data_IF_757302755723
#
_entry.id   IF_757302755723
#
_cell.length_a   1.000
_cell.length_b   1.000
_cell.length_c   1.000
_cell.angle_alpha   90.00
_cell.angle_beta   90.00
_cell.angle_gamma   90.00
#
_symmetry.space_group_name_H-M   'P 1'
#
loop_
_entity.id
_entity.type
_entity.pdbx_description
1 polymer ?
#
# COMPACT_ATOMS: atom_id res chain seq x y z
N UNK A 1 -0.17 19.39 -8.66
CA UNK A 1 -1.48 18.56 -8.84
C UNK A 1 -2.27 18.91 -7.52
N UNK A 2 -3.22 19.12 -8.03
CA UNK A 2 -4.42 19.19 -6.85
C UNK A 2 -4.95 18.64 -5.93
N UNK A 3 -4.53 18.69 -4.13
CA UNK A 3 -4.92 18.05 -3.42
C UNK A 3 -6.17 17.22 -3.38
N UNK A 4 -7.24 18.07 -3.62
CA UNK A 4 -8.34 17.20 -3.37
C UNK A 4 -8.35 16.36 -4.76
N UNK A 5 -8.15 16.18 -5.98
CA UNK A 5 -8.28 15.29 -6.88
C UNK A 5 -7.31 13.98 -6.33
N UNK A 6 -5.97 14.06 -5.67
CA UNK A 6 -5.29 12.88 -5.23
C UNK A 6 -5.66 12.29 -4.05
N UNK A 7 -6.27 12.85 -3.11
CA UNK A 7 -7.57 12.55 -2.16
C UNK A 7 -8.22 11.65 -2.43
N UNK A 8 -9.20 12.05 -3.55
CA UNK A 8 -10.70 10.89 -3.82
C UNK A 8 -10.10 10.35 -4.88
N UNK A 9 -8.81 10.11 -5.81
CA UNK A 9 -8.21 9.17 -6.26
C UNK A 9 -7.83 8.16 -5.45
N UNK A 10 -6.73 8.44 -4.26
CA UNK A 10 -6.70 7.51 -3.19
C UNK A 10 -7.82 7.05 -2.60
N UNK A 11 -8.84 7.56 -2.17
CA UNK A 11 -10.32 6.85 -1.93
C UNK A 11 -10.69 5.68 -2.73
N UNK A 12 -10.66 6.66 -3.46
CA UNK A 12 -11.53 5.45 -4.60
C UNK A 12 -10.69 4.21 -4.84
N UNK A 13 -9.02 4.65 -5.20
CA UNK A 13 -8.38 3.18 -5.28
C UNK A 13 -8.17 2.43 -3.43
N UNK A 14 -8.82 3.47 -2.50
CA UNK A 14 -8.85 2.31 -1.24
C UNK A 14 -10.22 1.87 -1.14
N UNK A 15 -11.40 2.23 -1.49
CA UNK A 15 -12.21 1.58 -1.75
C UNK A 15 -12.03 -0.13 -2.75
N UNK A 16 -11.44 0.47 -4.07
CA UNK A 16 -11.40 -0.77 -4.57
C UNK A 16 -10.68 -2.05 -4.38
N UNK A 17 -9.36 -0.99 -3.80
CA UNK A 17 -8.82 -2.09 -2.75
C UNK A 17 -9.38 -3.46 -1.63
N UNK A 18 -10.32 -2.19 -0.71
CA UNK A 18 -10.92 -2.99 0.29
C UNK A 18 -12.31 -3.92 -0.53
N UNK A 19 -12.43 -3.56 -1.12
CA UNK A 19 -13.57 -4.48 -2.18
C UNK A 19 -13.31 -5.68 -2.89
N UNK A 20 -11.61 -5.43 -3.68
CA UNK A 20 -10.89 -6.79 -4.30
C UNK A 20 -10.77 -7.98 -2.59
N UNK A 21 -10.57 -7.55 -1.97
CA UNK A 21 -10.23 -7.47 -0.94
C UNK A 21 -11.30 -8.60 0.09
N UNK A 22 -12.53 -8.09 -0.08
CA UNK A 22 -13.80 -8.92 0.53
C UNK A 22 -13.72 -9.95 -0.48
N UNK A 23 -13.29 -9.71 -1.51
CA UNK A 23 -14.07 -10.92 -2.75
C UNK A 23 -12.80 -11.74 -2.88
N UNK A 24 -11.59 -11.51 -2.34
CA UNK A 24 -10.51 -12.30 -2.12
C UNK A 24 -10.87 -13.22 -0.86
N UNK A 25 -11.35 -13.05 0.18
CA UNK A 25 -11.57 -13.64 1.63
C UNK A 25 -12.89 -14.20 1.20
N UNK A 26 -14.28 -13.60 0.36
CA UNK A 26 -15.08 -14.98 -0.34
C UNK A 26 -14.79 -15.94 -1.10
N UNK A 27 -13.79 -15.48 -1.62
CA UNK A 27 -13.35 -16.86 -2.38
C UNK A 27 -12.46 -18.01 -1.94
N UNK A 28 -11.59 -17.82 -0.64
CA UNK A 28 -10.79 -18.68 0.08
C UNK A 28 -11.76 -19.19 1.43
N UNK A 29 -12.79 -18.79 1.26
CA UNK A 29 -13.50 -19.58 2.41
C UNK A 29 -14.64 -20.41 2.12
N UNK A 30 -14.62 -21.26 2.91
CA UNK A 30 -15.66 -22.46 2.34
C UNK A 30 -17.25 -22.61 2.78
N UNK A 31 -17.46 -21.46 4.38
CA UNK A 31 -18.55 -21.15 4.87
C UNK A 31 -18.31 -19.79 5.19
N UNK A 32 -18.79 -18.59 4.01
CA UNK A 32 -18.25 -17.00 4.91
C UNK A 32 -19.76 -16.31 5.39
N UNK A 33 -19.34 -16.55 6.47
CA UNK A 33 -20.16 -15.71 7.36
C UNK A 33 -20.13 -14.53 7.97
N UNK A 34 -20.15 -13.60 6.50
CA UNK A 34 -20.10 -12.00 6.11
C UNK A 34 -20.94 -11.42 6.66
N UNK A 35 -20.62 -10.27 7.89
CA UNK A 35 -21.75 -9.30 7.83
C UNK A 35 -21.58 -7.88 6.97
N UNK A 36 -22.88 -7.60 6.65
CA UNK A 36 -22.81 -5.93 5.87
C UNK A 36 -21.89 -5.15 6.56
N UNK A 37 -22.27 -4.78 7.87
CA UNK A 37 -21.38 -4.09 8.85
C UNK A 37 -20.03 -4.43 9.03
N UNK A 38 -19.44 -5.47 9.02
CA UNK A 38 -17.99 -6.02 9.25
C UNK A 38 -17.75 -5.27 7.39
N UNK A 39 -18.33 -5.68 6.37
CA UNK A 39 -17.92 -4.99 4.86
C UNK A 39 -18.18 -3.51 4.81
N UNK A 40 -19.05 -2.72 5.80
CA UNK A 40 -18.54 -1.60 5.58
C UNK A 40 -17.57 -0.86 6.03
N UNK A 41 -17.42 -1.93 7.34
CA UNK A 41 -16.42 -1.09 7.95
C UNK A 41 -14.51 -1.36 6.99
N UNK A 42 -14.35 -2.30 6.37
CA UNK A 42 -13.73 -2.59 5.75
C UNK A 42 -13.31 -1.55 4.83
N UNK A 43 -14.56 -1.77 4.35
CA UNK A 43 -14.57 -0.53 3.15
C UNK A 43 -14.27 0.54 3.24
N UNK A 44 -14.76 1.53 4.58
CA UNK A 44 -14.60 2.51 5.40
C UNK A 44 -13.02 2.94 5.67
N UNK A 45 -12.92 2.04 5.89
CA UNK A 45 -10.88 1.31 6.60
C UNK A 45 -10.30 1.85 5.37
N UNK A 46 -10.31 0.88 4.31
CA UNK A 46 -9.76 1.27 2.89
C UNK A 46 -9.82 2.23 2.36
N UNK A 47 -10.94 3.21 2.55
CA UNK A 47 -11.41 4.31 1.90
C UNK A 47 -10.62 5.39 2.78
N UNK A 48 -10.95 5.26 3.65
CA UNK A 48 -10.11 6.07 4.64
C UNK A 48 -8.59 6.15 4.69
N UNK A 49 -7.83 5.11 4.37
CA UNK A 49 -6.45 4.75 4.22
C UNK A 49 -5.88 5.41 2.97
N UNK A 50 -6.50 4.86 1.87
CA UNK A 50 -6.38 5.56 0.31
C UNK A 50 -6.67 6.74 0.23
N UNK A 51 -7.53 7.84 1.13
CA UNK A 51 -7.69 8.98 0.97
C UNK A 51 -6.80 9.69 2.00
N UNK A 52 -5.96 9.11 3.04
CA UNK A 52 -4.87 9.70 3.38
C UNK A 52 -3.48 9.28 2.19
N UNK A 53 -3.32 8.30 1.70
CA UNK A 53 -2.46 8.15 0.83
C UNK A 53 -2.41 8.89 -0.29
N UNK A 54 -3.28 9.12 -0.92
CA UNK A 54 -3.27 10.43 -1.73
C UNK A 54 -3.45 11.89 -1.43
N UNK A 55 -4.22 11.89 -0.32
CA UNK A 55 -3.87 13.70 -0.06
C UNK A 55 -1.95 13.89 0.61
N UNK A 56 -1.45 12.70 1.02
CA UNK A 56 0.08 12.09 1.03
C UNK A 56 1.02 12.44 -0.43
N UNK A 57 0.47 11.91 -1.13
CA UNK A 57 0.28 12.12 -2.54
C UNK A 57 0.57 13.42 -3.03
N UNK A 58 -0.48 14.19 -2.90
CA UNK A 58 -0.79 15.53 -3.12
C UNK A 58 0.13 16.50 -2.30
N UNK A 59 0.11 16.49 -0.87
CA UNK A 59 1.09 16.73 -0.22
C UNK A 59 2.48 16.89 -0.07
N UNK A 60 3.16 16.27 -0.80
CA UNK A 60 4.62 15.88 -1.64
C UNK A 60 4.82 16.28 -2.62
N UNK A 61 3.38 16.27 -3.21
CA UNK A 61 4.03 17.56 -5.10
C UNK A 61 3.60 18.66 -4.42
N UNK A 62 2.61 19.38 -3.96
CA UNK A 62 3.02 20.83 -3.00
C UNK A 62 4.24 20.24 -2.48
N UNK A 63 5.19 20.23 -2.09
CA UNK A 63 6.53 20.26 -1.83
C UNK A 63 6.33 20.72 -0.41
N UNK A 64 5.64 19.67 0.97
CA UNK A 64 5.12 19.81 2.09
C UNK A 64 6.30 19.11 2.92
N UNK A 65 6.43 19.41 4.43
CA UNK A 65 7.52 18.56 5.37
C UNK A 65 6.92 17.19 5.32
N UNK A 66 8.53 16.62 5.63
CA UNK A 66 8.07 14.96 5.93
C UNK A 66 7.56 14.36 7.26
N UNK A 67 7.43 15.80 8.09
CA UNK A 67 5.84 15.31 9.21
C UNK A 67 5.23 14.92 8.90
N UNK A 68 3.82 15.00 7.90
CA UNK A 68 3.14 14.25 7.03
C UNK A 68 3.36 12.93 6.80
N UNK A 69 3.73 12.64 6.60
CA UNK A 69 4.20 11.44 6.63
C UNK A 69 3.88 10.19 7.67
N UNK A 70 3.83 10.52 8.88
CA UNK A 70 3.19 9.95 9.85
C UNK A 70 1.68 9.86 10.00
N UNK A 71 1.51 10.47 9.29
CA UNK A 71 -0.42 10.24 8.99
C UNK A 71 -0.52 8.88 8.30
N UNK A 72 0.05 8.68 7.74
CA UNK A 72 0.29 7.30 6.95
C UNK A 72 0.88 5.75 8.25
N UNK A 73 1.27 6.13 9.11
CA UNK A 73 0.84 5.07 10.24
C UNK A 73 -0.18 4.87 11.08
N UNK A 74 -0.93 6.14 10.96
CA UNK A 74 -2.73 5.60 10.71
C UNK A 74 -3.52 5.29 10.25
N UNK A 75 -2.84 5.04 8.88
CA UNK A 75 -3.01 3.24 8.42
C UNK A 75 -3.36 2.19 8.19
N UNK A 76 -2.17 1.96 9.29
CA UNK A 76 -2.08 0.59 9.97
C UNK A 76 -2.93 -0.18 10.64
N UNK A 77 -4.25 0.83 11.35
CA UNK A 77 -5.03 0.25 12.24
C UNK A 77 -6.11 -0.55 10.73
N UNK A 78 -5.96 -0.69 9.52
CA UNK A 78 -6.59 -1.46 8.81
C UNK A 78 -5.94 -2.46 8.94
N UNK A 79 -5.03 -3.16 9.35
CA UNK A 79 -4.35 -4.14 9.18
C UNK A 79 -4.73 -5.02 10.82
N UNK A 80 -5.65 -4.24 11.64
CA UNK A 80 -5.44 -5.12 12.63
C UNK A 80 -6.55 -6.35 12.38
N UNK A 81 -6.13 -7.59 13.26
CA UNK A 81 -6.96 -8.96 12.93
C UNK A 81 -6.27 -9.46 11.82
N UNK A 82 -7.13 -10.17 10.95
CA UNK A 82 -6.56 -10.92 9.62
C UNK A 82 -5.55 -10.05 8.72
N UNK A 83 -5.93 -8.64 8.20
CA UNK A 83 -4.95 -7.86 7.87
C UNK A 83 -3.30 -8.07 7.98
N UNK A 84 -3.13 -8.55 9.07
CA UNK A 84 -1.86 -8.62 9.87
C UNK A 84 -0.78 -8.67 8.85
N UNK A 85 -1.48 -9.71 7.80
CA UNK A 85 -0.18 -11.01 6.91
C UNK A 85 -0.28 -9.69 6.08
N UNK A 86 -0.64 -8.58 5.48
CA UNK A 86 -0.18 -7.73 4.69
C UNK A 86 0.44 -6.86 4.97
N UNK A 87 0.47 -6.80 7.10
CA UNK A 87 1.72 -5.61 7.50
C UNK A 87 2.87 -5.28 6.52
N UNK A 88 3.86 -6.18 6.35
CA UNK A 88 5.34 -6.42 5.83
C UNK A 88 5.09 -5.81 4.59
N UNK A 89 4.14 -6.01 3.65
CA UNK A 89 3.96 -5.71 2.38
C UNK A 89 3.51 -4.22 2.29
N UNK A 90 2.52 -3.72 3.51
CA UNK A 90 2.55 -1.75 3.45
C UNK A 90 3.49 -1.79 3.70
N UNK A 91 4.55 -2.05 4.95
CA UNK A 91 5.76 -1.47 5.72
C UNK A 91 6.97 -1.14 4.84
N UNK A 92 7.13 -2.93 4.06
CA UNK A 92 8.34 -2.60 3.73
C UNK A 92 8.11 -2.90 1.95
N UNK A 93 7.08 -3.24 1.50
CA UNK A 93 7.30 -3.24 -0.20
C UNK A 93 7.08 -1.85 -0.65
N UNK A 94 6.75 -0.44 -0.56
CA UNK A 94 7.30 0.69 -1.35
C UNK A 94 8.99 0.43 -1.13
N UNK A 95 9.55 -0.04 -0.86
CA UNK A 95 11.04 -0.17 -0.58
C UNK A 95 11.59 -0.85 -1.70
N UNK A 96 10.68 -1.82 -2.60
CA UNK A 96 10.97 -2.00 -3.86
C UNK A 96 10.96 -0.98 -4.86
N UNK A 97 11.14 0.23 -4.98
CA UNK A 97 10.60 1.18 -5.43
C UNK A 97 12.15 2.23 -5.16
N UNK A 98 12.97 1.34 -4.84
CA UNK A 98 14.42 2.20 -4.27
C UNK A 98 15.43 1.87 -5.42
N UNK A 99 16.44 2.28 -5.25
CA UNK A 99 17.33 2.10 -6.36
C UNK A 99 18.60 1.31 -6.16
N UNK A 100 18.61 0.93 -4.44
CA UNK A 100 19.49 -0.10 -3.42
C UNK A 100 18.94 -1.45 -3.47
N UNK A 101 19.93 -1.55 -3.97
CA UNK A 101 19.25 -3.67 -4.34
C UNK A 101 18.88 -3.93 -2.86
N UNK A 102 19.58 -3.93 -1.50
CA UNK A 102 19.54 -4.01 -0.43
C UNK A 102 18.04 -4.11 -0.35
N UNK A 103 17.87 -2.76 -0.07
CA UNK A 103 16.20 -2.39 -0.01
C UNK A 103 15.44 -2.74 -0.83
N UNK A 104 15.84 -3.16 -2.38
CA UNK A 104 14.65 -4.03 -3.05
C UNK A 104 14.39 -5.19 -2.42
N UNK A 105 15.58 -5.80 -2.24
CA UNK A 105 15.67 -7.37 -1.30
C UNK A 105 14.65 -7.43 -0.53
N UNK A 106 15.23 -6.39 0.96
CA UNK A 106 14.15 -6.55 2.27
C UNK A 106 12.44 -6.35 1.50
N UNK A 107 12.21 -5.17 0.33
CA UNK A 107 10.64 -5.53 0.24
C UNK A 107 10.16 -6.30 -0.84
N UNK A 108 11.06 -6.98 -1.65
CA UNK A 108 10.74 -8.36 -2.04
C UNK A 108 10.44 -9.37 -1.29
N UNK A 109 11.35 -9.70 -0.13
CA UNK A 109 11.19 -10.69 0.79
C UNK A 109 10.22 -9.88 1.93
N UNK A 110 9.46 -9.04 1.98
CA UNK A 110 8.18 -9.08 2.71
C UNK A 110 7.60 -9.39 1.92
N UNK A 111 7.20 -9.10 0.87
CA UNK A 111 6.09 -9.58 0.01
C UNK A 111 6.36 -11.17 0.03
N UNK A 112 7.41 -11.91 -0.47
CA UNK A 112 7.57 -13.17 -0.44
C UNK A 112 7.76 -14.30 0.61
N UNK A 113 7.74 -13.10 1.61
CA UNK A 113 7.78 -13.63 3.09
C UNK A 113 6.39 -13.72 3.85
N UNK A 114 5.49 -13.17 3.06
CA UNK A 114 4.23 -12.90 3.35
C UNK A 114 3.57 -14.10 2.97
N UNK A 115 3.82 -14.08 1.24
CA UNK A 115 3.18 -15.57 0.88
C UNK A 115 3.54 -17.08 1.71
N UNK A 116 5.16 -17.02 1.63
CA UNK A 116 5.44 -18.45 2.48
C UNK A 116 5.13 -18.33 3.54
N UNK A 117 4.74 -17.58 4.19
CA UNK A 117 4.38 -17.65 5.79
C UNK A 117 2.50 -17.90 6.00
N UNK A 118 2.09 -17.67 4.70
CA UNK A 118 0.63 -18.23 4.19
C UNK A 118 0.75 -19.69 3.84
N UNK A 119 1.63 -19.80 3.05
CA UNK A 119 1.48 -20.99 2.33
C UNK A 119 2.06 -22.28 3.52
N UNK A 120 2.99 -22.01 4.83
CA UNK A 120 3.68 -22.43 6.11
C UNK A 120 2.37 -22.64 7.11
N UNK A 121 1.34 -21.86 6.95
CA UNK A 121 0.27 -21.49 8.20
C UNK A 121 -0.97 -22.45 7.65
N UNK A 122 -0.86 -22.88 6.35
CA UNK A 122 -2.28 -23.65 5.67
C UNK A 122 -1.44 -25.16 5.19
N UNK A 123 -0.58 -25.38 5.97
CA UNK A 123 0.00 -26.69 5.49
C UNK A 123 -0.71 -27.65 6.82
N UNK A 124 -1.37 -27.21 7.41
CA UNK A 124 -1.66 -27.95 9.06
C UNK A 124 -3.11 -28.73 8.37
N UNK A 125 -4.27 -27.82 7.50
CA UNK A 125 -5.19 -28.32 6.96
C UNK A 125 -5.46 -28.37 5.56
N UNK A 126 -5.72 -29.32 5.02
CA UNK A 126 -6.24 -29.83 3.58
C UNK A 126 -6.99 -28.66 2.88
N UNK A 127 -6.77 -27.94 2.58
CA UNK A 127 -7.25 -26.73 1.99
C UNK A 127 -8.20 -27.26 0.75
N UNK A 128 -9.46 -26.43 1.10
CA UNK A 128 -10.77 -27.14 0.29
C UNK A 128 -10.34 -25.85 -1.10
N UNK A 129 -9.42 -24.93 -0.72
CA UNK A 129 -9.30 -24.41 -2.03
C UNK A 129 -8.14 -23.93 -2.87
N UNK A 130 -8.24 -23.76 -4.23
CA UNK A 130 -7.05 -23.91 -5.23
C UNK A 130 -6.45 -23.13 -4.85
N UNK A 131 -5.15 -23.69 -4.76
CA UNK A 131 -3.76 -22.97 -4.17
C UNK A 131 -3.48 -21.21 -4.75
N UNK A 132 -3.65 -21.56 -6.23
CA UNK A 132 -3.48 -20.29 -7.03
C UNK A 132 -4.11 -19.11 -7.00
N UNK A 133 -6.05 -19.59 -6.13
CA UNK A 133 -6.31 -18.32 -5.81
C UNK A 133 -6.17 -17.89 -4.90
N UNK A 134 -5.65 -18.58 -3.52
CA UNK A 134 -5.27 -18.18 -2.32
C UNK A 134 -3.80 -17.91 -2.41
N UNK A 135 -3.07 -17.81 -2.97
CA UNK A 135 -1.88 -17.37 -2.50
C UNK A 135 -1.41 -16.07 -4.03
N UNK A 136 -1.89 -16.84 -5.08
CA UNK A 136 -1.92 -15.44 -6.23
C UNK A 136 -2.86 -14.40 -5.43
N UNK A 137 -3.59 -14.23 -5.27
CA UNK A 137 -4.79 -13.24 -4.69
C UNK A 137 -4.27 -12.60 -3.35
N UNK A 138 -3.47 -12.89 -2.35
CA UNK A 138 -2.79 -12.36 -1.78
C UNK A 138 -1.58 -11.95 -1.99
N UNK A 139 -1.12 -12.47 -3.64
CA UNK A 139 0.04 -11.69 -3.79
C UNK A 139 -0.31 -10.42 -4.87
N UNK A 140 -1.37 -10.26 -5.57
CA UNK A 140 -2.05 -9.53 -6.59
C UNK A 140 -2.31 -8.23 -5.25
N UNK A 141 -2.76 -8.81 -3.95
CA UNK A 141 -3.21 -7.62 -3.05
C UNK A 141 -2.42 -7.14 -2.42
N UNK A 142 -0.79 -7.84 -1.97
CA UNK A 142 -0.14 -7.13 -1.28
C UNK A 142 0.99 -6.57 -2.38
N UNK A 143 0.61 -6.73 -3.73
CA UNK A 143 1.40 -5.95 -4.42
C UNK A 143 0.65 -4.63 -4.83
N UNK A 144 -0.20 -4.36 -4.77
CA UNK A 144 -1.11 -3.36 -4.74
C UNK A 144 -1.00 -2.64 -3.81
N UNK A 145 -1.18 -2.77 -2.14
CA UNK A 145 -0.50 -2.43 -1.37
C UNK A 145 1.14 -1.80 -0.88
N UNK A 146 1.68 -2.39 -1.69
CA UNK A 146 3.74 -2.08 -1.83
C UNK A 146 3.43 -0.90 -2.93
N UNK A 147 2.57 -0.72 -4.19
CA UNK A 147 2.26 0.70 -5.15
C UNK A 147 1.78 1.85 -3.69
N UNK A 148 0.89 1.57 -3.01
CA UNK A 148 0.84 2.60 -2.25
C UNK A 148 1.53 3.35 -1.34
N UNK A 149 2.10 1.93 -0.50
CA UNK A 149 3.53 2.30 0.25
C UNK A 149 5.37 2.96 -0.47
N UNK A 150 4.86 3.03 -1.30
CA UNK A 150 6.04 3.52 -2.54
C UNK A 150 5.93 4.96 -2.02
N UNK A 151 4.82 5.61 -1.48
CA UNK A 151 4.49 7.18 -0.89
C UNK A 151 5.31 7.47 -0.06
N UNK A 152 5.83 6.45 0.86
CA UNK A 152 6.56 6.96 2.22
C UNK A 152 7.96 6.74 1.80
N UNK A 153 8.72 6.47 0.95
CA UNK A 153 9.49 6.08 0.72
C UNK A 153 10.37 6.80 -0.20
N UNK A 154 9.63 7.53 -1.16
CA UNK A 154 9.94 8.05 -2.14
C UNK A 154 10.86 9.35 -2.30
N UNK A 155 12.15 9.79 -2.27
CA UNK A 155 13.00 11.01 -2.40
C UNK A 155 12.18 12.10 -2.58
N UNK A 156 11.81 13.22 -2.00
CA UNK A 156 11.85 14.64 -2.91
C UNK A 156 12.49 14.74 -3.74
N UNK A 157 11.74 15.26 -4.89
CA UNK A 157 12.77 15.52 -6.39
C UNK A 157 13.10 17.08 -5.55
N UNK A 158 13.89 17.25 -5.23
CA UNK A 158 14.97 18.60 -4.93
C UNK A 158 14.77 19.51 -6.44
N UNK A 159 13.62 20.47 -6.07
CA UNK A 159 13.29 21.42 -6.86
C UNK A 159 14.77 22.02 -7.33
N UNK A 160 15.13 21.51 -8.14
CA UNK A 160 16.20 22.14 -8.79
C UNK A 160 16.51 24.06 -8.81
N UNK A 161 17.23 24.41 -7.92
CA UNK A 161 17.26 25.80 -8.74
C UNK A 161 17.13 26.24 -9.90
N UNK A 162 16.21 27.33 -10.56
CA UNK A 162 16.64 27.55 -11.80
C UNK A 162 17.86 28.64 -11.53
N UNK A 163 19.31 27.44 -12.53
CA UNK A 163 20.83 27.76 -12.90
C UNK A 163 20.65 29.17 -13.12
N UNK A 164 20.78 30.20 -12.11
CA UNK A 164 20.70 31.65 -12.27
C UNK A 164 21.46 31.31 -13.00
N UNK A 165 21.15 31.99 -14.76
CA UNK A 165 21.86 32.54 -15.57
C UNK A 165 23.09 33.29 -15.48
N UNK A 166 24.16 32.87 -15.11
CA UNK A 166 25.45 33.76 -14.95
C UNK A 166 25.57 34.70 -16.56
N UNK A 167 24.81 35.89 -15.93
CA UNK A 167 24.99 36.91 -17.05
C UNK A 167 26.73 36.59 -17.03
N UNK A 168 27.16 37.19 -18.51
CA UNK A 168 28.84 37.45 -18.71
C UNK A 168 28.99 38.57 -17.62
N UNK A 169 29.34 38.83 -16.77
CA UNK A 169 29.89 40.20 -16.46
C UNK A 169 31.01 39.91 -16.68
N UNK A 170 31.17 40.86 -17.68
CA UNK A 170 32.32 41.59 -18.90
C UNK A 170 32.10 42.06 -19.99
N UNK A 171 32.61 42.89 -21.12
CA UNK A 171 33.45 43.88 -20.60
C UNK A 171 32.91 44.93 -21.40
#
# INVERSE_FOLDING_TARGET
>A
MNIPKTAAVGFALGLAWGAAARVWMRLISTEPEFSWTGTGLILGFCAGGGLILGFLAGARAAGWSRWWRMLGLLCLVIFAGPGMVFLPAYLLGGLLFRRQVSLVLAGAGAVLGGVAFLWVANQQEPAPVDGLTMYGGFLVLSLALTIGSAEFYRPRRRRTAPRERQLPVGL
#
